data_IF_462764825153
#
_entry.id   IF_462764825153
#
_cell.length_a   1.000
_cell.length_b   1.000
_cell.length_c   1.000
_cell.angle_alpha   90.00
_cell.angle_beta   90.00
_cell.angle_gamma   90.00
#
_symmetry.space_group_name_H-M   'P 1'
#
loop_
_entity.id
_entity.type
_entity.pdbx_description
1 polymer ?
#
# COMPACT_ATOMS: atom_id res chain seq x y z
N UNK A 1 9.40 5.66 -1.12
CA UNK A 1 7.97 6.24 -0.95
C UNK A 1 8.31 8.18 -1.43
N UNK A 2 9.64 8.85 -0.83
CA UNK A 2 9.48 10.26 -1.38
C UNK A 2 9.18 10.14 -2.93
N UNK A 3 10.29 9.82 -3.49
CA UNK A 3 10.48 9.73 -5.10
C UNK A 3 8.80 9.33 -5.78
N UNK A 4 7.90 8.62 -5.26
CA UNK A 4 6.76 8.17 -5.37
C UNK A 4 5.89 9.26 -5.36
N UNK A 5 6.05 10.20 -4.17
CA UNK A 5 5.24 11.39 -4.14
C UNK A 5 4.97 12.17 -4.63
N UNK A 6 6.48 12.56 -4.70
CA UNK A 6 7.20 13.93 -5.88
C UNK A 6 6.11 13.05 -7.38
N UNK A 7 6.71 12.12 -7.98
CA UNK A 7 6.26 12.00 -9.79
C UNK A 7 4.66 11.68 -9.37
N UNK A 8 3.86 11.12 -8.28
CA UNK A 8 2.35 11.58 -8.39
C UNK A 8 2.25 12.89 -8.54
N UNK A 9 2.79 13.61 -7.91
CA UNK A 9 2.67 15.77 -7.59
C UNK A 9 2.86 15.95 -9.03
N UNK A 10 3.54 15.80 -9.66
CA UNK A 10 4.24 15.93 -10.80
C UNK A 10 3.36 15.38 -12.33
N UNK A 11 2.72 14.22 -12.00
CA UNK A 11 1.46 13.68 -13.06
C UNK A 11 0.75 15.00 -12.67
N UNK A 12 0.08 14.47 -11.39
CA UNK A 12 -0.99 15.44 -11.26
C UNK A 12 -0.83 16.61 -12.16
N UNK A 13 0.24 17.90 -11.40
CA UNK A 13 0.55 18.94 -12.55
C UNK A 13 0.67 19.10 -14.04
N UNK A 14 0.73 17.74 -14.63
CA UNK A 14 1.30 17.51 -16.39
C UNK A 14 -0.45 17.32 -16.16
N UNK A 15 -1.59 16.68 -15.45
CA UNK A 15 -2.96 16.38 -15.97
C UNK A 15 -3.63 17.68 -16.06
N UNK A 16 -3.27 18.62 -15.30
CA UNK A 16 -3.95 19.95 -14.87
C UNK A 16 -3.90 21.07 -16.13
N UNK A 17 -1.91 20.77 -16.40
CA UNK A 17 -1.64 21.67 -17.83
C UNK A 17 -2.45 21.10 -19.07
N UNK A 18 -2.65 19.39 -19.22
CA UNK A 18 -2.95 19.14 -20.74
C UNK A 18 -4.61 19.64 -20.67
N UNK A 19 -5.29 19.67 -19.29
CA UNK A 19 -6.21 20.14 -19.36
C UNK A 19 -6.83 21.39 -19.10
N UNK A 20 -5.54 22.19 -19.36
CA UNK A 20 -5.71 24.07 -19.25
C UNK A 20 -5.71 25.00 -18.66
N UNK A 21 -4.88 24.57 -17.09
CA UNK A 21 -4.59 24.95 -16.30
C UNK A 21 -3.38 25.45 -16.48
N UNK A 22 -3.22 27.07 -16.20
CA UNK A 22 -2.23 27.93 -16.15
C UNK A 22 -1.29 27.44 -14.96
N UNK A 23 0.35 27.10 -15.84
CA UNK A 23 1.09 26.08 -15.17
C UNK A 23 1.94 27.28 -13.48
N UNK A 24 1.32 28.65 -13.72
CA UNK A 24 2.05 30.05 -13.00
C UNK A 24 0.71 29.88 -11.74
N UNK A 25 -0.55 29.21 -11.93
CA UNK A 25 -1.33 29.01 -10.99
C UNK A 25 -1.24 27.85 -10.03
N UNK A 26 -0.23 27.18 -10.89
CA UNK A 26 0.00 25.93 -10.32
C UNK A 26 1.27 25.99 -9.00
N UNK A 27 1.41 26.30 -7.65
CA UNK A 27 2.52 26.13 -7.32
C UNK A 27 2.67 24.70 -6.52
N UNK A 28 3.96 24.14 -6.92
CA UNK A 28 4.45 22.77 -6.29
C UNK A 28 4.32 22.65 -5.01
N UNK A 29 5.44 23.16 -4.54
CA UNK A 29 5.80 23.46 -2.84
C UNK A 29 3.85 23.19 -1.91
N UNK A 30 3.25 23.73 -2.36
CA UNK A 30 1.97 23.65 -1.98
C UNK A 30 1.08 22.57 -1.81
N UNK A 31 1.53 21.90 -2.56
CA UNK A 31 0.75 20.31 -2.73
C UNK A 31 2.02 19.30 -2.39
N UNK A 32 2.95 19.65 -1.79
CA UNK A 32 3.76 18.88 -1.77
C UNK A 32 3.22 18.56 -0.19
N UNK A 33 2.99 20.00 0.55
CA UNK A 33 2.58 20.38 1.90
C UNK A 33 1.52 20.28 2.30
N UNK A 34 0.32 19.22 1.84
CA UNK A 34 -0.49 18.60 1.87
C UNK A 34 -0.51 17.39 2.06
N UNK A 35 -1.14 17.18 3.12
CA UNK A 35 -1.27 15.78 4.32
C UNK A 35 -1.48 14.52 3.41
N UNK A 36 -2.12 14.75 2.89
CA UNK A 36 -2.56 13.62 1.61
C UNK A 36 -0.86 13.26 0.94
N UNK A 37 -0.06 13.44 0.69
CA UNK A 37 1.12 13.70 0.12
C UNK A 37 2.51 13.40 1.20
N UNK A 38 2.20 13.54 2.28
CA UNK A 38 3.01 13.56 3.35
C UNK A 38 3.25 11.84 4.05
N UNK A 39 3.96 11.27 5.00
CA UNK A 39 3.89 10.45 5.01
C UNK A 39 3.22 10.27 6.54
N UNK A 40 2.03 9.08 7.03
CA UNK A 40 0.84 9.79 8.11
C UNK A 40 2.18 9.71 9.07
N UNK A 41 1.49 10.85 9.74
CA UNK A 41 2.07 11.37 11.34
C UNK A 41 1.13 11.01 12.34
N UNK A 42 0.01 11.36 12.08
CA UNK A 42 -1.45 10.83 13.01
C UNK A 42 -2.18 9.92 12.50
N UNK A 43 -2.99 9.11 13.50
CA UNK A 43 -3.91 8.24 12.46
C UNK A 43 -5.40 8.23 11.89
N UNK A 44 -5.61 9.93 12.26
CA UNK A 44 -6.46 10.64 11.49
C UNK A 44 -7.33 11.29 10.31
N UNK A 45 -5.39 10.72 10.19
CA UNK A 45 -5.81 11.89 8.55
C UNK A 45 -5.55 11.31 7.56
N UNK A 46 -5.62 11.29 6.34
CA UNK A 46 -5.46 10.78 5.16
C UNK A 46 -4.23 11.34 4.81
N UNK A 47 -3.55 9.99 4.16
CA UNK A 47 -1.62 10.07 3.81
C UNK A 47 -1.75 9.56 3.12
N UNK A 48 -0.29 9.46 2.14
CA UNK A 48 -0.27 8.72 0.93
C UNK A 48 -0.62 7.57 0.85
N UNK A 49 -0.19 6.59 2.13
CA UNK A 49 -0.45 5.34 2.11
C UNK A 49 -2.08 4.78 1.83
N UNK A 50 -2.81 5.82 2.10
CA UNK A 50 -4.66 5.60 1.57
C UNK A 50 -4.76 5.77 0.02
N UNK A 51 -4.03 6.19 -0.58
CA UNK A 51 -4.10 6.63 -1.70
C UNK A 51 -3.65 5.91 -2.50
N UNK A 52 -2.12 4.72 -2.09
CA UNK A 52 -1.89 3.71 -2.20
C UNK A 52 -3.02 2.39 -2.17
N UNK A 53 -3.56 2.60 -1.22
CA UNK A 53 -4.44 1.63 -0.50
C UNK A 53 -5.63 1.66 -2.05
N UNK A 54 -5.80 2.97 -2.44
CA UNK A 54 -7.33 3.01 -3.77
C UNK A 54 -7.75 4.20 -2.86
N UNK A 55 -7.72 4.41 -1.70
CA UNK A 55 -8.92 5.50 -1.27
C UNK A 55 -8.63 7.14 -1.76
N UNK A 56 -9.13 7.59 -2.10
CA UNK A 56 -8.95 9.10 -2.52
C UNK A 56 -9.53 10.15 -1.99
N UNK A 57 -8.40 10.99 -1.53
CA UNK A 57 -9.07 12.12 -0.35
C UNK A 57 -9.82 13.11 -0.92
N UNK A 58 -11.20 13.86 0.05
CA UNK A 58 -12.63 14.33 -0.97
C UNK A 58 -11.58 15.95 -1.23
N UNK A 59 -10.73 16.31 -0.47
CA UNK A 59 -10.07 17.39 -0.04
C UNK A 59 -9.15 17.56 -1.32
N UNK A 60 -8.56 16.64 -2.28
CA UNK A 60 -7.58 16.37 -3.18
C UNK A 60 -8.68 16.73 -4.69
N UNK A 61 -10.00 16.21 -4.56
CA UNK A 61 -10.73 16.34 -5.44
C UNK A 61 -11.22 17.75 -5.38
N UNK A 62 -11.23 18.43 -4.25
CA UNK A 62 -11.74 19.68 -4.05
C UNK A 62 -10.52 20.61 -4.78
N UNK A 63 -9.20 20.44 -4.53
CA UNK A 63 -8.16 20.83 -5.04
C UNK A 63 -8.18 20.60 -6.37
N UNK A 64 -8.54 19.80 -7.21
CA UNK A 64 -8.71 19.54 -8.46
C UNK A 64 -9.44 20.67 -9.13
N UNK A 65 -10.89 20.12 -8.52
CA UNK A 65 -11.94 21.30 -8.83
C UNK A 65 -11.96 22.88 -8.72
N UNK A 66 -10.89 23.05 -7.95
CA UNK A 66 -10.58 24.95 -7.77
C UNK A 66 -9.28 25.36 -9.03
N UNK A 67 -8.74 24.26 -9.42
CA UNK A 67 -7.69 24.65 -10.32
C UNK A 67 -8.70 24.20 -12.00
N UNK A 68 -9.37 23.57 -11.89
CA UNK A 68 -10.27 23.58 -13.43
C UNK A 68 -11.59 23.91 -13.50
N UNK A 69 -12.24 24.36 -12.64
CA UNK A 69 -13.31 24.76 -12.39
C UNK A 69 -14.53 23.71 -11.87
N UNK A 70 -15.39 24.81 -11.13
CA UNK A 70 -16.36 23.50 -9.76
C UNK A 70 -17.36 22.92 -11.12
N UNK A 71 -17.52 22.83 -12.23
CA UNK A 71 -18.60 22.88 -13.07
C UNK A 71 -17.81 21.48 -13.42
N UNK A 72 -16.54 21.39 -13.00
CA UNK A 72 -16.13 19.87 -14.13
C UNK A 72 -16.28 18.58 -13.54
N UNK A 73 -17.14 18.31 -12.87
CA UNK A 73 -16.55 17.39 -11.91
C UNK A 73 -16.51 16.17 -12.32
N UNK A 74 -17.04 15.94 -13.67
CA UNK A 74 -16.73 14.86 -14.48
C UNK A 74 -15.17 14.56 -14.66
N UNK A 75 -14.68 15.89 -15.08
CA UNK A 75 -13.28 15.58 -15.45
C UNK A 75 -12.51 15.62 -14.16
N UNK A 76 -12.69 15.98 -12.85
CA UNK A 76 -11.66 15.81 -11.49
C UNK A 76 -12.08 14.38 -11.30
N UNK A 77 -13.18 13.98 -11.36
CA UNK A 77 -13.33 12.30 -11.38
C UNK A 77 -12.01 11.44 -12.16
N UNK A 78 -12.50 11.94 -13.19
CA UNK A 78 -11.28 11.32 -14.66
C UNK A 78 -9.76 11.24 -13.84
N UNK A 79 -9.44 12.40 -13.82
CA UNK A 79 -7.77 12.66 -13.15
C UNK A 79 -7.79 12.23 -12.43
N UNK A 80 -8.36 11.98 -11.42
CA UNK A 80 -8.33 11.76 -9.60
C UNK A 80 -8.04 10.02 -9.74
N UNK A 81 -9.16 9.16 -11.13
CA UNK A 81 -8.92 7.90 -11.32
C UNK A 81 -7.41 7.46 -12.31
N UNK A 82 -7.09 8.52 -12.55
CA UNK A 82 -5.59 8.32 -13.25
C UNK A 82 -4.76 8.46 -12.19
N UNK A 83 -4.54 9.36 -11.71
CA UNK A 83 -4.02 9.41 -10.32
C UNK A 83 -3.80 7.85 -9.79
N UNK A 84 -4.80 7.28 -8.96
CA UNK A 84 -4.63 5.94 -8.71
C UNK A 84 -3.94 5.17 -9.30
N UNK A 85 -4.57 5.18 -10.78
CA UNK A 85 -3.89 3.83 -11.70
C UNK A 85 -2.57 4.28 -11.72
N UNK A 86 -1.61 5.48 -11.73
CA UNK A 86 -0.78 5.82 -11.79
C UNK A 86 -0.07 5.19 -10.55
N UNK A 87 -0.53 5.45 -9.52
CA UNK A 87 0.42 5.33 -8.36
C UNK A 87 0.15 3.45 -8.04
N UNK A 88 -0.82 3.30 -8.36
CA UNK A 88 -0.91 1.49 -8.63
C UNK A 88 0.20 1.33 -9.50
N UNK A 89 0.09 1.19 -10.60
CA UNK A 89 0.89 0.76 -11.81
C UNK A 89 2.65 0.78 -11.43
N UNK A 90 2.57 2.19 -10.53
CA UNK A 90 4.16 2.57 -9.81
C UNK A 90 4.49 1.71 -8.87
N UNK A 91 3.40 1.58 -8.01
CA UNK A 91 3.77 1.18 -6.46
C UNK A 91 3.80 -0.65 -7.55
N UNK A 92 2.92 -1.23 -8.02
CA UNK A 92 2.96 -2.87 -8.41
C UNK A 92 4.40 -2.98 -9.24
N UNK A 93 5.07 -2.47 -10.20
CA UNK A 93 6.29 -2.83 -10.70
C UNK A 93 7.32 -2.40 -9.35
N UNK A 94 7.33 -1.27 -8.90
CA UNK A 94 8.58 -1.03 -8.25
C UNK A 94 8.64 -1.42 -6.85
N UNK A 95 7.47 -2.17 -6.39
CA UNK A 95 7.44 -2.68 -5.31
C UNK A 95 6.60 -4.23 -5.00
N UNK A 96 5.49 -4.44 -5.50
CA UNK A 96 5.13 -5.27 -5.43
C UNK A 96 5.50 -6.66 -6.40
N UNK A 97 6.17 -6.48 -7.25
CA UNK A 97 6.95 -7.48 -9.02
C UNK A 97 7.76 -7.73 -7.75
N UNK A 98 9.02 -7.08 -7.29
CA UNK A 98 10.21 -7.42 -6.87
C UNK A 98 9.73 -8.14 -5.69
N UNK A 99 9.03 -7.69 -4.60
CA UNK A 99 8.40 -8.80 -3.32
C UNK A 99 7.78 -10.00 -3.77
N UNK A 100 6.82 -10.10 -4.56
CA UNK A 100 6.38 -11.32 -5.27
C UNK A 100 7.51 -12.12 -5.70
N UNK A 101 8.53 -11.64 -5.77
CA UNK A 101 9.68 -12.40 -6.87
C UNK A 101 10.37 -13.20 -5.58
N UNK A 102 10.88 -12.21 -4.90
CA UNK A 102 11.60 -12.75 -3.59
C UNK A 102 10.70 -14.06 -2.93
N UNK A 103 9.25 -13.57 -2.80
CA UNK A 103 8.16 -14.69 -1.74
C UNK A 103 8.37 -15.79 -2.50
N UNK A 104 8.45 -15.91 -4.00
CA UNK A 104 8.28 -16.84 -4.63
C UNK A 104 9.78 -18.28 -4.15
N UNK A 105 10.74 -17.45 -4.39
CA UNK A 105 11.97 -17.87 -4.51
C UNK A 105 11.79 -18.54 -2.94
N UNK A 106 11.26 -17.77 -1.23
CA UNK A 106 11.28 -18.04 -0.53
C UNK A 106 10.54 -19.59 0.03
N UNK A 107 9.15 -19.53 -1.11
CA UNK A 107 8.27 -20.48 -0.98
C UNK A 107 9.21 -21.79 -1.25
N UNK A 108 9.93 -21.40 -2.42
CA UNK A 108 10.65 -22.56 -2.78
C UNK A 108 11.69 -22.95 -2.51
N UNK A 109 12.20 -22.57 -1.46
CA UNK A 109 13.25 -23.08 -0.69
C UNK A 109 13.25 -23.96 0.56
N UNK A 110 11.54 -23.06 0.58
CA UNK A 110 10.88 -24.00 1.64
C UNK A 110 9.87 -25.02 1.66
N UNK A 111 10.29 -25.59 0.13
CA UNK A 111 9.34 -26.50 -0.24
C UNK A 111 7.82 -26.39 -0.48
N UNK A 112 7.49 -24.84 -0.07
CA UNK A 112 6.18 -24.80 0.04
C UNK A 112 5.06 -24.73 -1.33
N UNK A 113 4.26 -25.36 -1.66
CA UNK A 113 3.67 -25.64 -2.82
C UNK A 113 2.47 -24.91 -2.79
N UNK A 114 1.41 -25.03 -4.28
CA UNK A 114 0.55 -23.83 -3.94
C UNK A 114 -0.63 -24.69 -3.63
N UNK A 115 -0.43 -26.06 -3.16
CA UNK A 115 -1.64 -26.52 -2.21
C UNK A 115 -1.54 -25.88 -1.06
N UNK A 116 -0.20 -26.28 -0.46
CA UNK A 116 0.33 -25.72 1.07
C UNK A 116 -0.76 -24.07 1.15
N UNK A 117 -0.33 -23.46 0.09
CA UNK A 117 -1.77 -22.02 0.42
C UNK A 117 -2.57 -22.09 0.26
N UNK A 118 -2.96 -23.36 -0.01
CA UNK A 118 -4.77 -23.28 -0.21
C UNK A 118 -5.39 -24.07 0.90
N UNK A 119 -4.12 -24.58 2.28
CA UNK A 119 -4.45 -25.24 3.08
C UNK A 119 -4.78 -23.74 4.26
N UNK A 120 -5.85 -23.94 5.32
CA UNK A 120 -6.07 -22.91 6.20
C UNK A 120 -5.20 -23.38 7.51
N UNK A 121 -4.67 -22.07 7.70
CA UNK A 121 -3.64 -21.97 8.51
C UNK A 121 -2.81 -22.82 9.96
N UNK A 122 -4.05 -23.45 10.43
CA UNK A 122 -4.41 -24.06 11.46
C UNK A 122 -3.87 -25.67 10.81
N UNK A 123 -4.22 -26.30 9.70
CA UNK A 123 -3.71 -27.44 9.12
C UNK A 123 -2.05 -27.34 8.83
N UNK A 124 -1.34 -26.24 7.97
CA UNK A 124 0.03 -26.02 7.58
C UNK A 124 0.73 -25.65 8.87
N UNK A 125 0.03 -24.93 9.44
CA UNK A 125 0.92 -24.83 10.52
C UNK A 125 1.39 -26.33 11.25
N UNK A 126 0.38 -26.69 11.71
CA UNK A 126 0.75 -27.74 12.41
C UNK A 126 1.54 -28.91 11.54
N UNK A 127 1.28 -29.33 10.32
CA UNK A 127 2.30 -29.99 9.60
C UNK A 127 3.56 -29.15 9.40
N UNK A 128 3.94 -28.34 9.20
CA UNK A 128 5.25 -27.50 9.56
C UNK A 128 5.62 -27.04 10.83
N UNK A 129 5.27 -27.60 11.94
CA UNK A 129 5.35 -26.96 13.31
C UNK A 129 6.79 -27.48 13.33
N UNK A 130 7.47 -28.54 12.99
CA UNK A 130 9.09 -29.28 13.31
C UNK A 130 9.77 -28.15 12.74
N UNK A 131 9.75 -27.71 11.59
CA UNK A 131 10.39 -27.16 10.59
C UNK A 131 10.45 -25.67 11.33
N UNK A 132 9.00 -25.11 11.26
CA UNK A 132 9.22 -23.82 12.03
C UNK A 132 9.65 -23.60 13.69
N UNK A 133 9.64 -24.75 14.27
CA UNK A 133 10.20 -24.77 15.61
C UNK A 133 11.31 -24.72 15.76
N UNK A 134 11.98 -25.64 14.47
CA UNK A 134 13.50 -25.98 14.75
C UNK A 134 14.42 -24.72 14.29
N UNK A 135 13.53 -23.86 13.58
CA UNK A 135 14.45 -22.28 12.72
C UNK A 135 13.71 -20.96 14.00
N UNK A 136 13.51 -21.50 15.45
CA UNK A 136 13.22 -20.80 16.13
C UNK A 136 13.75 -20.61 17.73
N UNK A 137 14.34 -21.97 17.15
CA UNK A 137 15.67 -22.56 18.62
C UNK A 137 17.36 -22.33 17.89
N UNK A 138 17.86 -22.25 19.06
CA UNK A 138 19.35 -22.65 18.83
C UNK A 138 19.88 -23.89 19.81
N UNK A 139 19.44 -25.26 19.24
CA UNK A 139 19.80 -26.18 20.38
C UNK A 139 18.43 -26.02 21.02
N UNK A 140 18.33 -25.83 22.62
CA UNK A 140 17.29 -25.81 22.90
C UNK A 140 16.92 -24.23 23.28
N UNK A 141 17.46 -23.29 22.78
CA UNK A 141 17.39 -22.40 23.51
C UNK A 141 16.60 -21.33 22.78
N UNK A 142 15.26 -20.78 22.56
CA UNK A 142 14.44 -20.37 22.00
C UNK A 142 15.08 -19.07 21.52
N UNK A 143 15.12 -18.35 20.09
CA UNK A 143 15.28 -17.44 19.90
C UNK A 143 14.74 -16.13 19.82
N UNK A 144 13.16 -16.65 19.98
CA UNK A 144 12.24 -15.29 19.98
C UNK A 144 11.21 -15.43 20.61
N UNK A 145 11.62 -15.54 22.49
CA UNK A 145 10.92 -15.79 23.36
C UNK A 145 10.86 -14.36 23.73
N UNK A 146 9.50 -13.91 23.40
CA UNK A 146 8.95 -12.69 23.77
C UNK A 146 8.51 -11.52 22.47
N UNK A 147 8.66 -12.27 21.38
CA UNK A 147 8.28 -11.42 19.70
C UNK A 147 6.66 -11.98 20.01
N UNK A 148 6.05 -12.71 20.49
CA UNK A 148 4.49 -13.25 20.45
C UNK A 148 3.89 -11.72 20.16
N UNK A 149 4.25 -10.87 21.03
CA UNK A 149 3.33 -9.69 21.17
C UNK A 149 3.24 -8.88 19.82
N UNK A 150 4.89 -8.89 19.44
CA UNK A 150 5.08 -8.32 17.88
C UNK A 150 4.54 -8.75 16.66
N UNK A 151 4.65 -10.27 16.70
CA UNK A 151 4.19 -10.89 15.66
C UNK A 151 2.34 -10.42 15.64
N UNK A 152 1.46 -10.23 16.80
CA UNK A 152 0.32 -9.90 16.64
C UNK A 152 0.08 -8.62 16.37
N UNK A 153 1.06 -7.78 16.08
CA UNK A 153 0.70 -5.97 16.00
C UNK A 153 1.42 -6.00 14.25
N UNK A 154 2.17 -6.97 13.76
CA UNK A 154 2.43 -6.85 12.15
C UNK A 154 1.33 -7.08 11.56
N UNK A 155 0.83 -5.81 10.81
CA UNK A 155 0.24 -6.06 9.48
C UNK A 155 0.25 -7.63 8.71
N UNK A 156 -0.92 -7.73 8.58
CA UNK A 156 -0.93 -9.96 8.18
C UNK A 156 0.04 -10.49 9.07
N UNK A 157 -0.11 -10.48 10.53
CA UNK A 157 0.68 -11.51 11.47
C UNK A 157 -0.54 -12.66 12.48
N UNK A 158 -1.67 -11.79 11.31
CA UNK A 158 -2.56 -13.69 11.94
C UNK A 158 -3.39 -13.74 10.45
N UNK A 159 -3.87 -14.77 10.07
CA UNK A 159 -4.97 -15.46 9.47
C UNK A 159 -5.52 -14.12 8.42
N UNK A 160 -5.16 -14.28 7.11
CA UNK A 160 -5.43 -12.62 6.29
C UNK A 160 -6.89 -12.70 5.85
N UNK A 161 -7.71 -14.13 6.46
CA UNK A 161 -9.15 -14.25 6.91
C UNK A 161 -9.77 -13.85 7.59
N UNK A 162 -9.26 -13.64 8.59
CA UNK A 162 -9.78 -12.83 9.93
C UNK A 162 -9.58 -11.43 9.58
N UNK A 163 -8.74 -11.02 8.62
CA UNK A 163 -9.31 -9.36 8.08
C UNK A 163 -9.94 -9.12 6.92
N UNK A 164 -10.71 -10.38 6.01
CA UNK A 164 -11.59 -10.34 5.37
C UNK A 164 -13.00 -11.01 5.86
N UNK A 165 -13.20 -10.89 6.64
CA UNK A 165 -14.10 -11.45 7.72
C UNK A 165 -15.15 -9.88 7.89
N UNK A 166 -15.69 -9.81 7.01
CA UNK A 166 -17.17 -8.79 7.03
C UNK A 166 -18.46 -10.15 6.80
N UNK A 167 -19.16 -9.46 7.89
CA UNK A 167 -20.41 -9.97 7.47
C UNK A 167 -20.60 -11.59 7.25
N UNK A 168 -21.95 -11.67 8.35
CA UNK A 168 -22.48 -13.09 8.21
C UNK A 168 -23.70 -12.74 7.12
#
# INVERSE_FOLDING_TARGET
MKNLITETIDKLIDLLKQNGVDAKKIIKEDLIDLPMFQRAKDTNEFCFIDMIKGIFPLSLSRIILFFIGVSKEKLARMIGIEILNFIFTKVNSSVWKRRCEAMKQTEKSLGISKMDKKKTDSIFTKEKEKELQSKRYLGNYPLFEGLISVKEHILFGKEILGFMGCGV
#
